data_IF_156092694205
#
_entry.id   IF_156092694205
#
_cell.length_a   1.000
_cell.length_b   1.000
_cell.length_c   1.000
_cell.angle_alpha   90.00
_cell.angle_beta   90.00
_cell.angle_gamma   90.00
#
_symmetry.space_group_name_H-M   'P 1'
#
loop_
_entity.id
_entity.type
_entity.pdbx_description
1 polymer ?
#
# COMPACT_ATOMS: atom_id res chain seq x y z
N UNK A 1 0.66 2.45 -26.78
CA UNK A 1 0.95 0.25 -27.28
C UNK A 1 0.29 -0.15 -25.95
N UNK A 2 -0.39 -1.34 -25.74
CA UNK A 2 -1.16 -1.67 -24.81
C UNK A 2 -0.86 -2.97 -25.30
N UNK A 3 -0.47 -4.19 -24.36
CA UNK A 3 0.09 -5.33 -23.97
C UNK A 3 -0.46 -6.11 -22.92
N UNK A 4 -1.75 -7.12 -23.35
CA UNK A 4 -2.51 -7.86 -22.27
C UNK A 4 -1.04 -9.06 -22.17
N UNK A 5 -0.88 -9.13 -20.82
CA UNK A 5 0.22 -9.87 -20.23
C UNK A 5 -0.45 -11.56 -20.32
N UNK A 6 -2.02 -11.81 -20.48
CA UNK A 6 -1.67 -13.32 -20.47
C UNK A 6 -1.25 -13.94 -21.41
N UNK A 7 -0.66 -13.40 -22.80
CA UNK A 7 -0.13 -13.57 -23.81
C UNK A 7 1.46 -13.85 -23.79
N UNK A 8 1.96 -13.58 -22.61
CA UNK A 8 3.28 -13.31 -22.18
C UNK A 8 3.47 -14.79 -21.50
N UNK A 9 4.40 -15.26 -21.84
CA UNK A 9 4.93 -16.93 -20.94
C UNK A 9 6.20 -16.17 -19.84
N UNK A 10 5.63 -16.66 -18.63
CA UNK A 10 6.61 -15.52 -17.76
C UNK A 10 7.13 -17.50 -16.82
N UNK A 11 8.34 -17.11 -17.11
CA UNK A 11 9.62 -18.42 -17.10
C UNK A 11 10.17 -18.22 -15.63
N UNK A 12 11.66 -18.50 -15.11
CA UNK A 12 12.34 -18.65 -14.31
C UNK A 12 13.42 -18.12 -14.90
N UNK A 13 13.71 -17.36 -15.99
CA UNK A 13 14.36 -16.48 -17.05
C UNK A 13 14.08 -15.08 -17.04
N UNK A 14 14.33 -14.61 -16.76
CA UNK A 14 13.95 -12.62 -17.01
C UNK A 14 14.05 -12.75 -18.55
N UNK A 15 12.81 -12.55 -18.71
CA UNK A 15 12.73 -12.41 -20.18
C UNK A 15 11.98 -10.41 -20.79
N UNK A 16 12.58 -10.20 -21.88
CA UNK A 16 12.17 -9.18 -22.13
C UNK A 16 10.80 -9.21 -22.78
N UNK A 17 9.71 -8.61 -21.90
CA UNK A 17 8.42 -8.26 -22.20
C UNK A 17 7.92 -6.78 -23.81
N UNK A 18 9.01 -6.21 -23.14
CA UNK A 18 8.62 -4.58 -24.16
C UNK A 18 9.86 -3.63 -23.39
N UNK A 19 10.29 -2.77 -24.63
CA UNK A 19 10.78 -1.85 -24.25
C UNK A 19 9.98 -0.48 -25.31
N UNK A 20 10.55 0.49 -24.93
CA UNK A 20 9.91 2.06 -25.31
C UNK A 20 10.82 2.76 -25.00
N UNK A 21 11.61 3.36 -25.70
CA UNK A 21 12.53 4.93 -25.23
C UNK A 21 13.37 4.27 -24.12
N UNK A 22 13.37 5.02 -22.61
CA UNK A 22 14.05 4.78 -21.84
C UNK A 22 13.11 3.77 -20.59
N UNK A 23 12.22 3.06 -21.19
CA UNK A 23 11.40 2.22 -20.34
C UNK A 23 11.34 0.53 -21.00
N UNK A 24 11.50 -0.15 -19.58
CA UNK A 24 11.85 -1.49 -20.32
C UNK A 24 11.10 -2.20 -19.37
N UNK A 25 10.21 -3.35 -19.81
CA UNK A 25 9.48 -4.15 -18.93
C UNK A 25 10.20 -5.96 -19.38
N UNK A 26 10.41 -6.61 -18.19
CA UNK A 26 11.31 -7.92 -17.78
C UNK A 26 10.15 -8.65 -17.30
N UNK A 27 9.67 -9.76 -17.93
CA UNK A 27 8.85 -10.93 -17.11
C UNK A 27 9.69 -11.86 -16.26
N UNK A 28 9.45 -12.05 -15.32
CA UNK A 28 10.15 -13.70 -14.61
C UNK A 28 8.84 -14.21 -14.38
N UNK A 29 9.60 -15.63 -13.20
CA UNK A 29 8.81 -15.98 -12.36
C UNK A 29 9.71 -16.33 -11.16
N UNK A 30 9.36 -16.03 -9.80
CA UNK A 30 10.19 -16.40 -8.38
C UNK A 30 10.38 -18.60 -8.22
N UNK A 31 11.16 -18.45 -7.55
CA UNK A 31 11.11 -19.78 -7.78
C UNK A 31 9.93 -20.77 -6.69
N UNK A 32 9.01 -19.97 -5.84
CA UNK A 32 7.92 -20.09 -5.55
C UNK A 32 6.68 -20.11 -6.17
N UNK A 33 7.24 -19.82 -7.73
CA UNK A 33 6.06 -20.00 -9.13
C UNK A 33 5.12 -18.38 -8.90
N UNK A 34 5.52 -17.81 -8.13
CA UNK A 34 4.83 -16.56 -8.54
C UNK A 34 5.25 -15.28 -9.68
N UNK A 35 4.75 -15.56 -10.61
CA UNK A 35 5.01 -14.10 -11.68
C UNK A 35 5.00 -12.78 -11.53
N UNK A 36 5.92 -12.38 -11.84
CA UNK A 36 6.65 -10.83 -11.28
C UNK A 36 7.01 -10.47 -13.20
N UNK A 37 6.97 -8.60 -12.88
CA UNK A 37 7.26 -7.99 -13.85
C UNK A 37 7.57 -6.55 -13.50
N UNK A 38 8.95 -7.01 -13.72
CA UNK A 38 9.90 -5.38 -13.54
C UNK A 38 9.73 -4.75 -14.13
N UNK A 39 9.35 -3.09 -13.63
CA UNK A 39 9.18 -2.03 -14.81
C UNK A 39 10.53 -1.17 -14.05
N UNK A 40 11.30 -0.45 -15.27
CA UNK A 40 12.45 0.64 -15.47
C UNK A 40 12.16 1.78 -16.21
N UNK A 41 12.71 2.90 -15.87
CA UNK A 41 13.22 3.62 -16.29
C UNK A 41 14.71 4.17 -16.02
N UNK A 42 14.90 5.39 -16.41
CA UNK A 42 16.34 5.39 -16.66
C UNK A 42 17.09 5.59 -14.63
N UNK A 43 16.12 6.27 -13.71
CA UNK A 43 15.99 6.23 -12.33
C UNK A 43 16.03 5.35 -11.47
N UNK A 44 15.19 4.17 -11.90
CA UNK A 44 14.99 2.82 -10.91
C UNK A 44 13.51 1.69 -11.61
N UNK A 45 13.14 1.62 -11.20
CA UNK A 45 12.52 0.29 -10.89
C UNK A 45 11.69 -0.01 -10.30
N UNK A 46 10.14 -0.79 -10.40
CA UNK A 46 9.53 -1.26 -9.71
C UNK A 46 9.32 -2.22 -10.03
N UNK A 47 9.13 -3.46 -8.79
CA UNK A 47 8.84 -5.09 -9.46
C UNK A 47 7.08 -5.58 -9.23
N UNK A 48 6.39 -5.45 -10.16
CA UNK A 48 4.69 -6.37 -9.90
C UNK A 48 4.33 -7.42 -9.69
N UNK A 49 3.49 -7.90 -9.08
CA UNK A 49 2.72 -9.39 -9.23
C UNK A 49 1.66 -9.22 -9.89
N UNK A 50 1.64 -9.06 -11.16
CA UNK A 50 0.59 -8.61 -11.89
C UNK A 50 -0.91 -9.50 -11.93
N UNK A 51 -0.96 -10.98 -11.23
CA UNK A 51 -1.70 -11.69 -10.72
C UNK A 51 -2.07 -11.93 -9.75
N UNK A 52 -1.17 -11.35 -8.92
CA UNK A 52 -1.96 -11.49 -7.37
C UNK A 52 -1.50 -10.19 -6.85
N UNK A 53 -2.64 -9.41 -6.10
CA UNK A 53 -3.26 -8.09 -5.62
C UNK A 53 -2.64 -7.01 -6.76
N UNK A 54 -2.05 -7.28 -7.51
CA UNK A 54 -1.42 -6.23 -8.07
C UNK A 54 -0.63 -5.49 -7.12
N UNK A 55 0.19 -6.19 -6.32
CA UNK A 55 1.10 -5.64 -5.43
C UNK A 55 2.10 -5.20 -5.61
N UNK A 56 3.11 -4.64 -5.68
CA UNK A 56 4.18 -4.00 -5.62
C UNK A 56 5.47 -4.35 -4.88
N UNK A 57 6.38 -5.57 -5.16
CA UNK A 57 6.71 -6.87 -4.27
C UNK A 57 8.39 -6.02 -4.13
N UNK A 58 8.89 -4.85 -4.69
CA UNK A 58 10.04 -4.21 -4.97
C UNK A 58 9.82 -2.75 -5.53
N UNK A 59 10.26 -1.50 -4.97
CA UNK A 59 10.42 -0.16 -5.89
C UNK A 59 12.09 -0.14 -5.41
N UNK A 60 12.62 0.96 -6.12
CA UNK A 60 14.27 1.22 -6.28
C UNK A 60 13.88 2.63 -6.95
N UNK A 61 14.90 3.06 -6.36
CA UNK A 61 15.15 4.72 -6.79
C UNK A 61 16.31 5.31 -6.58
N UNK A 62 17.33 5.89 -7.83
CA UNK A 62 18.08 6.60 -7.31
C UNK A 62 19.44 5.84 -6.24
N UNK A 63 19.44 4.52 -6.87
CA UNK A 63 20.32 3.43 -5.95
C UNK A 63 19.66 3.06 -4.56
N UNK A 64 18.41 4.04 -4.11
CA UNK A 64 17.44 3.59 -3.05
C UNK A 64 16.90 2.49 -3.27
N UNK A 65 16.60 1.61 -2.31
CA UNK A 65 15.67 0.52 -2.02
C UNK A 65 14.67 0.91 -0.99
N UNK A 66 13.73 1.12 -1.76
CA UNK A 66 11.96 1.95 -0.58
C UNK A 66 11.57 0.36 -0.11
N UNK A 67 11.43 -0.26 -0.09
CA UNK A 67 10.35 -1.35 0.06
C UNK A 67 10.87 -1.89 1.35
N UNK A 68 9.78 -2.21 2.54
CA UNK A 68 10.74 -2.47 3.91
C UNK A 68 11.58 -3.83 3.79
N UNK A 69 12.12 -3.79 4.78
CA UNK A 69 12.72 -5.41 5.10
C UNK A 69 11.86 -6.44 5.82
N UNK A 70 11.43 -7.40 5.20
CA UNK A 70 10.88 -8.55 6.07
C UNK A 70 11.59 -10.06 5.39
N UNK A 71 11.09 -11.11 6.38
CA UNK A 71 11.83 -12.27 6.14
C UNK A 71 11.25 -12.90 4.84
N UNK A 72 10.62 -12.32 4.40
CA UNK A 72 10.36 -12.98 2.82
C UNK A 72 11.07 -12.51 1.77
N UNK A 73 12.03 -13.34 1.07
CA UNK A 73 12.99 -12.60 -0.04
C UNK A 73 12.44 -12.60 -1.36
N UNK A 74 11.23 -13.61 -1.05
CA UNK A 74 10.48 -13.96 -3.03
C UNK A 74 9.04 -14.08 -2.14
N UNK A 75 7.75 -13.54 -3.01
CA UNK A 75 6.63 -13.33 -2.75
C UNK A 75 6.41 -14.83 -2.94
N UNK A 76 5.79 -15.33 -1.54
CA UNK A 76 4.64 -16.13 -1.57
C UNK A 76 3.58 -16.54 -2.54
N UNK A 77 2.55 -17.92 -3.29
CA UNK A 77 1.32 -18.32 -3.51
C UNK A 77 0.86 -18.10 -2.46
N UNK A 78 -0.10 -16.93 -1.76
CA UNK A 78 -0.85 -16.78 -0.96
C UNK A 78 -2.67 -16.76 -1.46
N UNK A 79 -3.39 -17.21 -0.70
CA UNK A 79 -4.52 -17.35 -0.91
C UNK A 79 -5.69 -17.56 0.18
N UNK A 80 -4.98 -17.40 1.56
CA UNK A 80 -6.34 -16.91 2.43
C UNK A 80 -5.53 -16.23 3.52
N UNK A 81 -4.17 -16.15 3.00
CA UNK A 81 -4.00 -14.63 4.47
C UNK A 81 -2.44 -14.05 3.50
N UNK A 82 -2.42 -12.48 3.44
CA UNK A 82 -1.68 -11.62 2.96
C UNK A 82 -0.30 -11.80 4.01
N UNK A 83 -0.52 -12.22 5.28
CA UNK A 83 0.44 -12.54 5.99
C UNK A 83 1.31 -13.87 5.40
N UNK A 84 0.97 -14.91 4.98
CA UNK A 84 1.70 -15.84 4.10
C UNK A 84 2.92 -15.26 3.27
N UNK A 85 2.90 -14.40 2.60
CA UNK A 85 3.97 -13.18 2.27
C UNK A 85 3.90 -11.83 1.96
N UNK A 86 4.22 -11.06 3.15
CA UNK A 86 4.37 -9.93 4.15
C UNK A 86 5.68 -9.70 4.00
N UNK A 87 6.11 -8.74 2.38
CA UNK A 87 7.34 -7.99 2.25
C UNK A 87 7.33 -7.09 1.56
N UNK A 88 6.17 -6.78 1.15
CA UNK A 88 5.92 -5.87 -0.34
C UNK A 88 6.03 -4.53 -0.24
N UNK A 89 6.34 -3.48 -1.27
CA UNK A 89 6.26 -2.19 -1.10
C UNK A 89 5.28 -1.96 -1.12
N UNK A 90 4.05 -2.33 -1.72
CA UNK A 90 2.71 -1.52 -1.65
C UNK A 90 1.36 -3.04 -1.71
N UNK A 91 0.76 -2.87 -1.06
CA UNK A 91 -0.68 -3.32 -1.51
C UNK A 91 -1.93 -3.08 -1.32
N UNK A 92 -3.14 -3.26 -2.55
CA UNK A 92 -4.15 -2.48 -2.39
C UNK A 92 -4.84 -3.29 -1.09
N UNK A 93 -5.67 -3.16 0.03
CA UNK A 93 -6.31 -4.05 1.18
C UNK A 93 -7.97 -2.96 1.04
N UNK A 94 -8.81 -3.95 1.43
CA UNK A 94 -10.25 -3.96 1.05
C UNK A 94 -10.91 -5.16 -0.11
N UNK A 95 -11.68 -5.02 -0.39
CA UNK A 95 -12.80 -4.39 -0.42
C UNK A 95 -14.12 -4.15 0.53
N UNK A 96 -14.03 -5.32 0.42
CA UNK A 96 -15.47 -5.85 1.42
C UNK A 96 -14.97 -5.68 3.06
N UNK A 97 -14.03 -5.51 3.82
CA UNK A 97 -13.66 -4.89 4.92
C UNK A 97 -12.03 -4.44 4.62
N UNK A 98 -11.87 -3.73 5.60
CA UNK A 98 -9.99 -3.44 6.09
C UNK A 98 -9.87 -3.76 7.43
N UNK A 99 -8.72 -3.96 7.58
CA UNK A 99 -7.48 -3.94 8.63
C UNK A 99 -7.65 -5.52 9.01
N UNK A 100 -7.34 -5.75 10.18
CA UNK A 100 -7.63 -7.03 11.50
C UNK A 100 -9.44 -6.77 12.05
N UNK A 101 -9.54 -8.05 11.62
CA UNK A 101 -10.83 -8.67 12.45
C UNK A 101 -11.05 -8.35 13.51
N UNK A 102 -12.08 -7.99 13.88
CA UNK A 102 -12.18 -8.43 15.29
C UNK A 102 -12.73 -9.26 15.49
N UNK A 103 -12.67 -9.97 16.58
CA UNK A 103 -13.86 -11.46 17.64
C UNK A 103 -14.65 -12.19 16.39
N UNK A 104 -15.52 -11.10 16.08
CA UNK A 104 -16.65 -11.34 15.51
C UNK A 104 -16.92 -11.31 14.18
N UNK A 105 -15.86 -10.79 13.57
CA UNK A 105 -15.80 -10.52 11.92
C UNK A 105 -15.23 -11.66 11.48
N UNK A 106 -16.19 -12.28 10.13
CA UNK A 106 -15.41 -13.44 9.41
C UNK A 106 -14.60 -13.23 8.30
N UNK A 107 -14.16 -11.97 7.85
CA UNK A 107 -13.58 -11.63 6.95
C UNK A 107 -12.07 -12.07 7.32
N UNK A 108 -10.69 -12.09 6.22
CA UNK A 108 -9.64 -11.88 6.42
C UNK A 108 -8.84 -11.04 7.12
N UNK A 109 -7.81 -11.30 7.05
CA UNK A 109 -6.68 -9.23 7.36
C UNK A 109 -6.67 -9.17 6.33
N UNK A 110 -7.16 -7.64 6.00
CA UNK A 110 -7.35 -6.42 5.22
C UNK A 110 -8.33 -7.00 3.74
N UNK A 111 -9.18 -7.91 4.25
CA UNK A 111 -9.79 -8.53 3.22
C UNK A 111 -9.41 -9.27 2.13
N UNK A 112 -10.19 -9.15 0.73
CA UNK A 112 -9.65 -9.78 -0.49
C UNK A 112 -8.35 -9.27 -1.42
N UNK A 113 -8.33 -8.32 -1.07
CA UNK A 113 -7.76 -7.35 -2.40
C UNK A 113 -6.17 -7.64 -2.54
N UNK A 114 -5.62 -8.12 -1.46
CA UNK A 114 -4.21 -8.16 -1.10
C UNK A 114 -3.98 -9.57 -1.69
N UNK A 115 -4.73 -10.72 -1.18
CA UNK A 115 -5.04 -12.09 -2.12
C UNK A 115 -5.23 -12.05 -3.49
N UNK A 116 -5.83 -10.86 -4.07
CA UNK A 116 -7.30 -11.19 -5.54
C UNK A 116 -5.78 -11.75 -6.56
N UNK A 117 -6.82 -13.03 -7.36
CA UNK A 117 -6.33 -13.00 -8.48
C UNK A 117 -6.77 -12.77 -9.51
N UNK A 118 -6.41 -12.03 -10.22
CA UNK A 118 -6.66 -10.73 -11.57
C UNK A 118 -7.13 -11.60 -12.63
N UNK A 119 -8.41 -11.56 -13.41
CA UNK A 119 -8.42 -11.76 -14.81
C UNK A 119 -7.67 -11.19 -15.84
N UNK A 120 -7.52 -10.07 -15.98
CA UNK A 120 -6.69 -9.28 -16.82
C UNK A 120 -5.72 -8.43 -16.03
N UNK A 121 -4.24 -8.37 -16.34
CA UNK A 121 -3.36 -7.66 -16.39
C UNK A 121 -2.85 -7.40 -17.51
N UNK A 122 -2.18 -5.84 -17.45
CA UNK A 122 -1.75 -5.44 -19.40
C UNK A 122 -0.60 -4.74 -18.59
N UNK A 123 0.37 -4.62 -20.04
CA UNK A 123 1.25 -3.59 -19.80
C UNK A 123 1.20 -2.58 -20.83
N UNK A 124 1.31 -1.20 -20.78
CA UNK A 124 0.74 0.06 -21.75
C UNK A 124 2.15 0.96 -21.33
N UNK A 125 2.45 1.83 -22.94
CA UNK A 125 2.91 2.32 -22.96
C UNK A 125 2.20 3.62 -23.67
N UNK A 126 2.52 4.86 -23.45
CA UNK A 126 1.86 5.97 -23.77
C UNK A 126 2.46 7.34 -23.93
N UNK A 127 1.44 8.51 -23.67
CA UNK A 127 1.98 10.27 -23.88
C UNK A 127 0.74 10.66 -23.30
N UNK A 128 0.67 11.58 -22.09
CA UNK A 128 -0.55 12.13 -21.79
C UNK A 128 0.16 13.60 -21.53
N UNK A 129 -1.02 14.42 -21.03
CA UNK A 129 -0.53 15.90 -20.35
C UNK A 129 0.65 16.26 -19.63
N UNK A 130 1.38 14.82 -18.82
CA UNK A 130 2.16 14.17 -17.84
C UNK A 130 3.83 14.15 -18.22
N UNK A 131 3.42 14.01 -19.90
CA UNK A 131 4.76 13.02 -20.83
C UNK A 131 4.27 11.61 -21.01
N UNK A 132 5.39 11.18 -21.03
CA UNK A 132 5.57 9.75 -21.92
C UNK A 132 5.71 9.11 -20.36
N UNK A 133 5.14 7.38 -20.50
CA UNK A 133 4.76 7.08 -19.41
C UNK A 133 4.84 5.34 -19.21
N UNK A 134 5.01 4.43 -18.93
CA UNK A 134 5.20 3.25 -19.21
C UNK A 134 4.12 3.04 -17.67
N UNK A 135 3.01 2.16 -17.72
CA UNK A 135 1.94 1.66 -17.18
C UNK A 135 1.75 -0.12 -17.20
N UNK A 136 1.49 -0.25 -15.51
CA UNK A 136 0.93 -1.83 -15.60
C UNK A 136 -0.56 -1.67 -15.08
N UNK A 137 -1.57 -2.10 -14.90
CA UNK A 137 -2.77 -2.19 -14.57
C UNK A 137 -3.07 -3.45 -14.77
N UNK A 138 -4.36 -3.75 -14.41
CA UNK A 138 -5.35 -4.90 -14.67
C UNK A 138 -6.75 -4.75 -13.84
N UNK A 139 -7.85 -5.91 -13.92
CA UNK A 139 -9.19 -5.87 -13.71
C UNK A 139 -9.27 -6.84 -12.85
N UNK A 140 -9.84 -7.06 -11.78
CA UNK A 140 -9.59 -8.41 -10.41
C UNK A 140 -11.26 -7.94 -10.58
N UNK A 141 -12.26 -8.90 -10.98
CA UNK A 141 -13.62 -9.27 -10.73
C UNK A 141 -13.85 -10.02 -9.62
N UNK A 142 -14.89 -9.29 -8.50
CA UNK A 142 -15.23 -9.99 -7.20
C UNK A 142 -16.67 -10.50 -7.67
N UNK A 143 -16.92 -11.25 -7.41
CA UNK A 143 -18.52 -12.31 -7.56
C UNK A 143 -18.81 -12.94 -6.87
N UNK A 144 -19.96 -12.89 -5.54
CA UNK A 144 -20.28 -13.94 -4.77
C UNK A 144 -21.73 -14.08 -4.87
N UNK A 145 -22.13 -14.76 -4.89
CA UNK A 145 -23.33 -15.15 -5.77
C UNK A 145 -24.26 -15.00 -4.43
N UNK A 146 -25.48 -13.86 -4.42
CA UNK A 146 -26.11 -12.93 -3.61
C UNK A 146 -25.97 -12.00 -2.76
N UNK A 147 -24.03 -11.80 -2.50
CA UNK A 147 -23.69 -11.03 -2.22
C UNK A 147 -22.50 -10.13 -2.73
N UNK A 148 -21.52 -10.21 -2.89
CA UNK A 148 -20.92 -9.56 -4.22
C UNK A 148 -21.11 -9.38 -5.58
N UNK A 149 -20.60 -8.18 -6.09
CA UNK A 149 -20.35 -8.09 -7.63
C UNK A 149 -20.02 -6.59 -7.92
N UNK A 150 -18.34 -6.43 -8.09
CA UNK A 150 -17.88 -5.15 -8.48
C UNK A 150 -16.37 -5.80 -8.86
N UNK A 151 -15.78 -4.71 -9.86
CA UNK A 151 -14.70 -4.80 -10.61
C UNK A 151 -13.75 -3.84 -9.36
N UNK A 152 -12.68 -4.88 -9.18
CA UNK A 152 -11.41 -3.51 -8.97
C UNK A 152 -10.06 -3.35 -10.20
N UNK A 153 -9.59 -1.94 -10.44
CA UNK A 153 -9.38 -1.95 -11.54
C UNK A 153 -8.05 -0.85 -11.19
N UNK A 154 -6.64 -1.39 -10.59
CA UNK A 154 -5.71 -0.91 -10.01
C UNK A 154 -4.40 -0.27 -11.60
N UNK A 155 -4.22 0.72 -11.30
CA UNK A 155 -3.23 1.19 -12.54
C UNK A 155 -1.82 1.46 -11.55
N UNK A 156 -0.69 1.09 -12.15
CA UNK A 156 0.81 2.01 -11.51
C UNK A 156 1.30 2.59 -13.07
N UNK A 157 1.72 3.89 -12.91
CA UNK A 157 2.15 5.17 -13.70
C UNK A 157 3.57 4.98 -13.54
N UNK A 158 4.54 4.79 -14.14
CA UNK A 158 6.38 5.37 -14.01
C UNK A 158 6.22 6.10 -15.04
N UNK A 159 6.67 7.48 -15.05
CA UNK A 159 7.36 8.82 -16.21
C UNK A 159 8.64 8.93 -15.91
N UNK A 160 8.57 9.12 -17.75
CA UNK A 160 9.87 8.94 -18.45
C UNK A 160 10.58 10.04 -16.97
N UNK A 161 11.83 9.57 -16.73
CA UNK A 161 12.71 10.78 -15.92
C UNK A 161 12.23 10.66 -14.60
N UNK A 162 11.39 10.38 -14.05
CA UNK A 162 11.05 10.24 -12.94
C UNK A 162 11.02 9.60 -11.66
N UNK A 163 11.16 8.83 -10.20
CA UNK A 163 12.11 8.70 -9.48
C UNK A 163 10.54 9.00 -8.47
N UNK A 164 9.25 8.14 -9.08
CA UNK A 164 8.42 8.65 -8.26
C UNK A 164 7.35 7.85 -9.05
N UNK A 165 6.72 6.57 -8.60
CA UNK A 165 4.91 6.41 -8.87
C UNK A 165 3.80 6.99 -9.08
N UNK A 166 2.83 6.49 -9.48
CA UNK A 166 1.33 7.41 -9.45
C UNK A 166 0.56 6.17 -9.61
N UNK A 167 -0.26 5.66 -8.11
CA UNK A 167 -0.75 5.10 -8.10
C UNK A 167 -2.34 4.86 -7.90
N UNK A 168 -2.99 4.74 -9.03
CA UNK A 168 -4.74 5.01 -9.31
C UNK A 168 -5.29 3.79 -8.79
N UNK A 169 -6.65 3.34 -8.36
CA UNK A 169 -7.48 2.32 -8.62
C UNK A 169 -8.86 3.28 -8.01
N UNK A 170 -9.68 1.98 -9.86
CA UNK A 170 -10.96 2.53 -9.54
C UNK A 170 -11.76 0.95 -9.49
N UNK A 171 -13.10 1.60 -8.76
CA UNK A 171 -13.87 0.34 -7.99
C UNK A 171 -14.72 1.09 -8.61
N UNK A 172 -15.91 -0.39 -9.43
CA UNK A 172 -17.30 -0.05 -9.95
C UNK A 172 -18.23 -1.13 -9.53
N UNK A 173 -19.20 -0.39 -9.10
CA UNK A 173 -20.59 -1.82 -8.38
C UNK A 173 -21.05 -1.94 -9.36
N UNK A 174 -21.69 -3.09 -9.45
CA UNK A 174 -21.91 -4.17 -10.34
C UNK A 174 -22.91 -4.38 -9.99
N UNK A 175 -23.47 -4.00 -9.01
CA UNK A 175 -24.72 -4.64 -8.64
C UNK A 175 -25.65 -3.81 -8.69
N UNK A 176 -27.52 -4.19 -8.48
CA UNK A 176 -28.60 -3.09 -8.23
C UNK A 176 -28.49 -2.27 -7.01
N UNK A 177 -27.80 -2.95 -6.03
CA UNK A 177 -27.59 -2.34 -4.93
C UNK A 177 -26.47 -1.53 -4.35
N UNK A 178 -26.61 -0.78 -3.12
CA UNK A 178 -25.32 0.29 -2.74
C UNK A 178 -24.21 -1.03 -2.20
N UNK A 179 -23.31 -1.17 -2.86
CA UNK A 179 -22.21 -1.83 -2.35
C UNK A 179 -21.40 -1.36 -1.11
N UNK A 180 -21.24 -1.87 -0.10
CA UNK A 180 -20.58 -1.07 1.10
C UNK A 180 -19.11 -1.06 1.14
N UNK A 181 -17.91 -0.91 1.46
CA UNK A 181 -16.67 -0.73 0.42
C UNK A 181 -15.68 -0.33 1.38
N UNK A 182 -14.75 -0.14 1.82
CA UNK A 182 -13.99 0.09 2.23
C UNK A 182 -12.38 -0.33 1.35
N UNK A 183 -10.92 0.50 1.60
CA UNK A 183 -10.07 0.57 1.06
C UNK A 183 -8.97 1.22 1.46
N UNK A 184 -7.52 0.61 1.81
CA UNK A 184 -6.22 1.53 2.40
C UNK A 184 -5.30 0.54 0.82
N UNK A 185 -4.45 1.76 0.83
CA UNK A 185 -3.27 1.91 0.33
C UNK A 185 -2.17 1.37 1.05
N UNK A 186 -1.92 0.66 0.89
CA UNK A 186 -0.47 -0.05 2.22
C UNK A 186 0.95 0.07 1.87
N UNK A 187 1.53 1.64 1.74
CA UNK A 187 3.11 1.62 0.72
C UNK A 187 3.70 1.35 2.32
N UNK A 188 5.06 0.93 2.46
CA UNK A 188 5.52 -0.31 3.15
C UNK A 188 6.76 0.48 3.38
N UNK A 189 7.13 1.43 3.27
CA UNK A 189 9.15 2.24 3.05
C UNK A 189 10.00 2.08 3.68
N UNK A 190 11.08 1.68 3.91
CA UNK A 190 12.17 1.17 4.86
C UNK A 190 12.22 2.27 5.64
N UNK A 191 12.80 1.88 6.91
CA UNK A 191 12.99 3.28 8.07
C UNK A 191 14.33 3.45 8.27
N UNK A 192 14.35 4.39 8.03
CA UNK A 192 16.14 4.97 8.07
C UNK A 192 15.94 5.98 9.40
N UNK A 193 17.00 5.43 10.39
CA UNK A 193 17.16 5.63 11.45
C UNK A 193 17.73 7.46 11.82
N UNK A 194 16.73 8.13 12.76
CA UNK A 194 17.00 9.26 12.95
C UNK A 194 16.15 9.91 12.00
N UNK A 195 15.51 9.68 10.80
CA UNK A 195 14.81 10.44 9.63
C UNK A 195 13.88 11.21 10.39
N UNK A 196 13.14 12.65 10.24
CA UNK A 196 11.94 13.12 10.67
C UNK A 196 10.74 12.85 9.10
N UNK A 197 9.85 12.89 10.58
CA UNK A 197 8.53 12.04 9.67
C UNK A 197 7.72 14.24 9.59
N UNK A 198 7.54 14.65 8.51
CA UNK A 198 7.34 16.02 7.95
C UNK A 198 5.98 15.71 7.15
N UNK A 199 4.85 16.42 7.61
CA UNK A 199 3.54 16.15 7.14
C UNK A 199 2.81 17.20 6.94
N UNK A 200 1.67 17.43 6.17
CA UNK A 200 0.90 18.21 5.84
C UNK A 200 0.27 18.30 6.80
N UNK A 201 -0.23 19.76 7.44
CA UNK A 201 -1.06 20.09 8.54
C UNK A 201 -2.46 19.26 8.79
N UNK A 202 -2.32 18.69 10.32
CA UNK A 202 -3.74 18.08 10.65
C UNK A 202 -4.57 18.60 10.65
N UNK A 203 -6.07 17.45 10.51
CA UNK A 203 -7.48 18.56 10.53
C UNK A 203 -7.20 18.44 12.40
N UNK A 204 -7.09 17.29 13.17
CA UNK A 204 -7.53 17.09 14.25
C UNK A 204 -6.65 15.95 14.74
N UNK A 205 -6.32 16.10 16.32
CA UNK A 205 -5.49 15.04 16.52
C UNK A 205 -5.61 13.76 16.26
N UNK A 206 -4.29 13.00 16.37
CA UNK A 206 -4.18 11.75 15.92
C UNK A 206 -5.32 10.68 17.02
N UNK A 207 -5.75 9.44 16.43
CA UNK A 207 -6.04 8.34 17.10
C UNK A 207 -5.16 7.45 17.68
N UNK A 208 -4.70 7.20 18.79
CA UNK A 208 -3.64 6.43 19.24
C UNK A 208 -4.32 5.24 19.82
N UNK A 209 -3.76 3.85 18.72
CA UNK A 209 -4.35 2.78 19.42
C UNK A 209 -4.09 2.04 19.94
N UNK A 210 -4.58 1.49 21.11
CA UNK A 210 -3.85 0.62 22.30
C UNK A 210 -4.06 -0.78 22.30
N UNK A 211 -4.58 -1.34 21.33
CA UNK A 211 -4.67 -2.02 21.21
C UNK A 211 -3.29 -2.95 20.42
N UNK A 212 -3.02 -4.15 21.06
CA UNK A 212 -1.56 -4.66 20.62
C UNK A 212 -1.83 -5.94 20.73
N UNK A 213 -1.49 -6.50 19.44
CA UNK A 213 -2.13 -7.84 18.66
C UNK A 213 -1.32 -8.66 20.00
N UNK A 214 -2.54 -10.01 20.55
CA UNK A 214 -1.90 -11.36 20.80
C UNK A 214 -0.76 -12.32 20.71
N UNK A 215 -0.50 -12.29 20.99
CA UNK A 215 0.70 -13.23 20.63
C UNK A 215 2.53 -12.69 20.69
N UNK A 216 2.73 -11.20 20.78
CA UNK A 216 3.60 -10.75 20.81
C UNK A 216 4.19 -11.17 22.21
N UNK A 217 5.53 -10.99 22.23
CA UNK A 217 6.59 -11.17 23.22
C UNK A 217 6.28 -9.82 24.44
N UNK A 218 6.01 -10.64 25.54
CA UNK A 218 5.51 -9.77 26.41
C UNK A 218 6.12 -8.64 26.83
N UNK A 219 7.74 -9.01 26.86
CA UNK A 219 8.54 -7.18 27.09
C UNK A 219 8.15 -5.91 25.92
N UNK A 220 8.48 -6.92 24.85
CA UNK A 220 7.68 -5.84 23.77
C UNK A 220 6.35 -5.25 23.73
N UNK A 221 5.41 -5.81 24.27
CA UNK A 221 3.90 -5.16 24.20
C UNK A 221 4.21 -4.18 24.99
N UNK A 222 4.86 -4.82 26.25
CA UNK A 222 4.75 -3.66 27.53
C UNK A 222 5.46 -2.35 26.86
N UNK A 223 6.74 -2.75 26.53
CA UNK A 223 7.43 -1.29 25.99
C UNK A 223 6.60 -0.64 24.57
N UNK A 224 5.73 -1.42 24.23
CA UNK A 224 4.89 -0.71 22.78
C UNK A 224 3.72 0.20 23.75
N UNK A 225 3.27 -0.29 24.76
CA UNK A 225 2.05 0.35 25.94
C UNK A 225 2.60 1.40 26.38
N UNK A 226 3.86 1.44 27.15
CA UNK A 226 4.69 2.61 27.77
C UNK A 226 4.49 3.59 27.09
N UNK A 227 5.08 3.20 25.41
CA UNK A 227 5.11 4.52 24.29
C UNK A 227 3.78 4.79 23.84
N UNK A 228 2.87 3.89 23.51
CA UNK A 228 1.77 4.20 23.17
C UNK A 228 1.08 5.84 24.74
N UNK A 229 1.16 5.32 25.90
CA UNK A 229 0.89 5.82 26.47
C UNK A 229 1.72 7.57 26.49
N UNK A 230 2.75 7.30 26.02
CA UNK A 230 3.62 8.65 25.92
C UNK A 230 2.79 9.21 24.29
N UNK A 231 2.45 8.79 23.57
CA UNK A 231 2.02 9.67 22.39
C UNK A 231 0.55 9.91 22.66
N UNK A 232 -0.04 9.69 23.48
CA UNK A 232 -1.43 10.36 24.17
C UNK A 232 -1.44 11.57 24.95
N UNK A 233 0.11 11.98 25.22
CA UNK A 233 0.60 13.35 25.67
C UNK A 233 1.10 14.29 24.79
N UNK A 234 2.15 13.45 24.04
CA UNK A 234 2.52 14.05 22.88
C UNK A 234 2.93 13.04 21.58
N UNK A 235 1.92 13.57 20.21
CA UNK A 235 1.53 12.47 19.77
C UNK A 235 3.26 12.65 18.56
N UNK A 236 3.47 14.22 18.98
CA UNK A 236 5.15 14.46 17.97
C UNK A 236 6.10 13.39 18.18
N UNK A 237 6.20 12.70 19.15
CA UNK A 237 7.26 11.94 19.30
C UNK A 237 7.32 10.91 18.22
N UNK A 238 6.22 10.78 17.53
CA UNK A 238 6.40 9.66 15.79
C UNK A 238 7.24 10.43 14.67
N UNK A 239 7.09 11.61 15.10
CA UNK A 239 7.67 12.34 14.19
C UNK A 239 9.50 12.18 13.80
N UNK A 240 10.02 11.36 14.76
CA UNK A 240 11.16 10.90 14.70
C UNK A 240 11.13 9.56 14.12
N UNK A 241 11.90 8.92 13.36
CA UNK A 241 11.99 7.17 13.26
C UNK A 241 13.15 6.92 14.47
N UNK A 242 12.61 6.03 15.00
CA UNK A 242 13.88 5.81 16.05
C UNK A 242 14.85 4.94 15.70
N UNK A 243 15.85 4.70 16.46
CA UNK A 243 17.26 4.47 16.44
C UNK A 243 17.40 2.75 16.83
N UNK A 244 16.97 1.63 15.69
CA UNK A 244 17.24 0.45 15.88
C UNK A 244 17.47 0.15 16.94
N UNK A 245 17.67 -0.48 18.07
CA UNK A 245 17.76 -1.37 19.29
C UNK A 245 17.31 -0.07 20.64
N UNK A 246 16.95 0.94 20.17
CA UNK A 246 16.53 1.83 21.56
C UNK A 246 14.78 2.00 22.12
N UNK A 247 14.19 1.50 21.07
CA UNK A 247 12.98 0.91 21.66
C UNK A 247 11.95 0.24 20.91
N UNK A 248 12.63 -1.00 20.46
CA UNK A 248 11.94 -2.30 19.64
C UNK A 248 10.32 -2.25 20.30
N UNK A 249 9.72 -1.72 19.10
CA UNK A 249 8.03 -1.84 19.24
C UNK A 249 7.88 -2.72 18.10
N UNK A 250 7.08 -3.81 18.51
CA UNK A 250 7.02 -4.59 17.19
C UNK A 250 6.26 -4.48 16.20
N UNK A 251 4.82 -3.61 16.88
CA UNK A 251 3.86 -2.73 15.87
C UNK A 251 3.40 -1.41 16.72
N UNK A 252 2.96 -0.64 15.82
CA UNK A 252 2.29 0.89 16.20
C UNK A 252 0.77 1.00 15.22
N UNK A 253 0.05 1.04 15.16
CA UNK A 253 -0.83 1.03 14.12
C UNK A 253 -1.45 2.49 15.16
N UNK A 254 -1.37 3.78 14.41
CA UNK A 254 -2.25 5.05 14.56
C UNK A 254 -2.74 5.08 13.52
N UNK A 255 -4.14 6.66 13.49
CA UNK A 255 -4.59 6.97 12.87
C UNK A 255 -4.48 8.48 12.65
N UNK A 256 -3.73 9.61 11.51
CA UNK A 256 -4.18 10.22 11.09
C UNK A 256 -4.87 11.18 10.25
N UNK A 257 -5.01 12.86 10.90
CA UNK A 257 -5.98 13.45 9.60
C UNK A 257 -5.66 14.30 8.83
N UNK A 258 -4.92 14.18 7.91
CA UNK A 258 -4.40 15.48 7.30
C UNK A 258 -5.16 16.30 6.37
N UNK A 259 -4.90 17.77 6.54
CA UNK A 259 -5.56 18.88 5.61
C UNK A 259 -4.88 18.62 4.15
N UNK A 260 -5.88 19.15 3.20
CA UNK A 260 -5.35 19.26 1.64
C UNK A 260 -4.72 20.37 1.55
N UNK A 261 -3.74 20.71 0.40
CA UNK A 261 -3.06 21.54 0.13
C UNK A 261 -4.45 22.33 -1.17
N UNK A 262 -3.96 23.52 -1.40
CA UNK A 262 -5.23 24.08 -2.55
C UNK A 262 -5.25 23.33 -3.83
N UNK A 263 -4.74 22.11 -3.87
CA UNK A 263 -4.72 21.53 -4.93
C UNK A 263 -5.69 20.10 -4.89
N UNK A 264 -5.74 20.31 -3.52
CA UNK A 264 -6.29 18.86 -2.72
C UNK A 264 -5.38 17.75 -2.75
N UNK A 265 -4.25 18.19 -2.21
CA UNK A 265 -3.23 17.20 -1.93
C UNK A 265 -3.18 17.23 -0.45
N UNK A 266 -2.68 15.72 0.44
CA UNK A 266 -1.74 15.74 1.36
C UNK A 266 -0.49 15.36 0.94
N UNK A 267 0.49 15.29 1.93
CA UNK A 267 1.70 14.84 1.66
C UNK A 267 2.80 14.24 3.09
N UNK A 268 3.34 13.35 3.50
CA UNK A 268 4.19 12.82 4.70
C UNK A 268 5.05 12.36 3.90
N UNK A 269 6.01 12.90 4.92
CA UNK A 269 7.59 12.53 4.18
C UNK A 269 8.39 12.17 5.36
N UNK A 270 9.23 10.85 4.75
CA UNK A 270 10.32 10.33 5.82
C UNK A 270 11.57 11.13 5.43
N UNK A 271 12.39 12.58 5.71
CA UNK A 271 13.33 13.12 5.69
C UNK A 271 14.69 12.42 5.87
N UNK A 272 16.08 11.92 5.08
CA UNK A 272 16.52 11.42 5.80
C UNK A 272 17.62 12.13 6.34
N UNK A 273 18.21 11.85 7.80
CA UNK A 273 19.06 12.62 8.18
C UNK A 273 20.77 12.66 7.14
N UNK A 274 21.10 13.79 7.39
CA UNK A 274 22.49 14.10 7.40
C UNK A 274 22.42 13.47 5.69
N UNK A 275 21.34 13.50 4.85
CA UNK A 275 21.27 13.44 3.26
C UNK A 275 20.14 14.42 2.98
N UNK A 276 20.54 15.19 1.97
CA UNK A 276 19.55 15.50 0.77
C UNK A 276 18.62 14.99 0.13
N UNK A 277 17.08 14.52 0.42
CA UNK A 277 16.65 13.62 0.57
C UNK A 277 15.52 12.59 1.29
N UNK A 278 14.70 11.89 0.83
CA UNK A 278 13.80 11.19 1.52
C UNK A 278 12.99 10.69 0.60
N UNK A 279 11.91 9.97 0.85
CA UNK A 279 10.49 9.25 0.34
C UNK A 279 9.00 9.70 1.22
N UNK A 280 8.55 9.94 -0.01
CA UNK A 280 7.04 10.33 0.29
C UNK A 280 5.83 9.97 0.21
N UNK A 281 4.89 9.83 0.87
CA UNK A 281 3.43 9.36 0.27
C UNK A 281 2.61 10.94 0.19
N UNK A 282 2.32 10.68 -0.94
CA UNK A 282 0.89 11.88 -1.69
C UNK A 282 -0.23 11.43 -1.90
N UNK A 283 -1.57 11.97 -1.52
CA UNK A 283 -2.93 11.53 -1.49
C UNK A 283 -3.64 12.61 -1.56
N UNK A 284 -5.25 11.89 -1.64
CA UNK A 284 -6.24 13.03 -1.89
C UNK A 284 -6.90 12.98 -0.72
N UNK A 285 -7.20 13.45 0.63
CA UNK A 285 -8.22 13.28 1.65
C UNK A 285 -9.26 13.58 1.53
N UNK A 286 -9.82 14.17 0.61
CA UNK A 286 -11.64 13.86 -0.31
C UNK A 286 -11.56 12.32 -0.85
N UNK A 287 -10.98 11.91 -1.18
CA UNK A 287 -10.76 9.96 -1.25
C UNK A 287 -10.57 9.20 -0.44
N UNK A 288 -9.74 9.49 0.20
CA UNK A 288 -9.43 8.93 1.53
C UNK A 288 -9.05 9.75 2.80
N UNK A 289 -9.60 10.05 3.38
CA UNK A 289 -9.78 10.85 5.26
C UNK A 289 -9.29 10.40 5.66
N UNK A 290 -8.61 9.00 6.08
CA UNK A 290 -8.05 8.62 6.99
C UNK A 290 -6.35 8.54 6.36
N UNK A 291 -5.57 8.49 7.32
CA UNK A 291 -4.22 8.24 6.71
C UNK A 291 -3.32 7.50 8.10
N UNK A 292 -3.89 6.01 8.03
CA UNK A 292 -2.93 4.89 9.10
C UNK A 292 -1.45 4.95 9.30
N UNK A 293 -1.11 5.44 10.24
CA UNK A 293 0.87 5.02 10.29
C UNK A 293 0.79 3.75 10.92
N UNK A 294 1.64 2.51 10.04
CA UNK A 294 2.32 1.33 10.89
C UNK A 294 3.38 1.55 11.08
N UNK A 295 3.95 1.05 12.41
CA UNK A 295 5.45 1.06 12.27
C UNK A 295 5.70 -0.32 12.87
N UNK A 296 6.74 -1.15 12.20
CA UNK A 296 7.08 -2.06 12.75
C UNK A 296 8.58 -2.44 12.37
N UNK A 297 9.27 -2.67 14.09
CA UNK A 297 11.01 -2.50 13.78
C UNK A 297 11.29 -3.58 14.57
N UNK A 298 11.08 -4.76 14.23
CA UNK A 298 11.70 -6.18 14.66
C UNK A 298 13.38 -6.62 13.91
N UNK A 299 13.61 -7.74 14.54
CA UNK A 299 14.93 -7.91 13.53
C UNK A 299 14.29 -8.18 12.22
N UNK A 300 13.42 -8.66 12.13
CA UNK A 300 12.45 -10.06 10.97
C UNK A 300 12.46 -8.66 10.11
N UNK A 301 11.21 -7.86 10.71
CA UNK A 301 9.80 -6.62 10.39
C UNK A 301 10.85 -5.43 9.97
N UNK A 302 11.31 -5.03 9.59
CA UNK A 302 11.45 -3.07 9.55
C UNK A 302 10.96 -2.52 8.39
N UNK A 303 9.86 -2.12 8.90
CA UNK A 303 9.02 -1.30 8.02
C UNK A 303 8.59 0.40 8.49
N UNK A 304 8.51 1.02 7.92
CA UNK A 304 7.57 2.13 8.11
C UNK A 304 6.56 2.76 7.16
N UNK A 305 5.43 2.30 7.31
CA UNK A 305 4.31 2.52 6.55
C UNK A 305 3.46 3.85 7.09
N UNK A 306 4.21 5.30 7.03
CA UNK A 306 4.71 6.50 7.10
C UNK A 306 3.36 7.15 6.85
N UNK A 307 2.24 6.71 5.85
CA UNK A 307 0.92 7.15 5.73
C UNK A 307 0.61 6.00 4.77
N UNK A 308 -0.35 5.22 5.46
CA UNK A 308 -1.29 4.31 4.47
C UNK A 308 -2.73 4.89 3.98
N UNK A 309 -3.03 5.96 2.92
CA UNK A 309 -4.52 6.49 3.29
C UNK A 309 -5.49 5.64 3.01
N UNK A 310 -6.66 5.53 3.70
CA UNK A 310 -7.53 4.81 3.76
C UNK A 310 -9.12 5.75 3.70
N UNK A 311 -10.16 4.67 3.53
CA UNK A 311 -11.53 5.19 4.10
C UNK A 311 -12.24 4.94 5.24
N UNK A 312 -11.50 4.33 5.85
CA UNK A 312 -11.68 4.07 7.34
C UNK A 312 -11.02 3.95 8.19
N UNK A 313 -10.78 3.51 9.63
CA UNK A 313 -9.93 2.93 10.78
C UNK A 313 -9.59 1.56 10.53
N UNK A 314 -8.61 0.64 10.46
CA UNK A 314 -7.92 -0.16 10.10
C UNK A 314 -8.42 -1.57 11.04
N UNK A 315 -9.90 -1.34 11.80
CA UNK A 315 -9.95 -2.16 12.91
C UNK A 315 -11.12 -3.21 12.73
N UNK A 316 -11.20 -3.26 11.44
CA UNK A 316 -11.97 -4.84 10.90
C UNK A 316 -13.81 -3.97 10.20
N UNK A 317 -14.45 -4.77 10.32
CA UNK A 317 -15.63 -4.15 9.07
C UNK A 317 -16.37 -3.81 10.53
N UNK A 318 -17.02 -5.07 11.37
CA UNK A 318 -18.10 -4.39 12.38
C UNK A 318 -17.48 -2.84 13.25
N UNK A 319 -16.40 -2.63 13.62
CA UNK A 319 -16.04 -1.71 14.37
C UNK A 319 -16.45 -0.60 13.42
N UNK A 320 -15.94 -0.58 11.85
CA UNK A 320 -16.15 0.72 11.02
C UNK A 320 -17.67 0.90 10.54
N UNK A 321 -18.62 -0.37 10.66
CA UNK A 321 -19.80 0.38 10.86
C UNK A 321 -20.54 0.50 12.48
N UNK A 322 -20.06 0.07 13.47
CA UNK A 322 -20.45 0.20 14.61
C UNK A 322 -19.89 2.42 14.80
N UNK A 323 -18.81 2.24 14.37
CA UNK A 323 -18.33 3.86 14.34
C UNK A 323 -18.48 4.69 12.85
N UNK A 324 -19.60 4.40 11.90
CA UNK A 324 -20.33 4.84 10.76
C UNK A 324 -19.34 5.72 9.82
N UNK A 325 -18.19 4.55 9.71
CA UNK A 325 -16.88 4.90 8.94
C UNK A 325 -17.14 3.99 7.46
N UNK A 326 -17.90 3.35 7.31
CA UNK A 326 -18.15 2.50 6.06
C UNK A 326 -18.81 3.54 4.88
N UNK A 327 -18.34 3.37 3.57
CA UNK A 327 -18.68 4.07 2.30
C UNK A 327 -19.84 3.21 1.79
N UNK A 328 -20.01 3.56 0.91
CA UNK A 328 -21.45 3.45 -0.01
C UNK A 328 -21.47 3.50 -1.58
N UNK A 329 -21.50 2.84 -2.32
CA UNK A 329 -21.61 2.97 -3.72
C UNK A 329 -22.21 2.60 -4.45
N UNK A 330 -23.32 3.76 -4.58
CA UNK A 330 -24.68 3.52 -5.74
C UNK A 330 -24.72 2.54 -6.70
N UNK A 331 -25.86 1.94 -7.06
CA UNK A 331 -25.52 1.09 -8.00
C UNK A 331 -24.86 1.73 -9.62
N UNK A 332 -23.80 0.77 -10.62
CA UNK A 332 -23.40 1.36 -11.74
C UNK A 332 -22.40 2.41 -11.36
N UNK A 333 -22.20 2.47 -9.80
CA UNK A 333 -21.19 4.09 -9.99
C UNK A 333 -19.70 3.62 -9.86
N UNK A 334 -18.76 4.27 -9.75
CA UNK A 334 -17.24 4.31 -9.48
C UNK A 334 -16.57 5.15 -8.60
N UNK A 335 -16.19 4.51 -7.77
CA UNK A 335 -15.26 5.04 -6.97
C UNK A 335 -13.84 5.23 -7.34
N UNK A 336 -12.63 6.18 -7.06
CA UNK A 336 -11.54 5.63 -7.59
C UNK A 336 -10.44 6.62 -6.72
N UNK A 337 -9.31 6.31 -6.30
CA UNK A 337 -8.20 6.99 -5.51
C UNK A 337 -6.92 7.30 -6.62
N UNK A 338 -6.00 8.57 -5.84
CA UNK A 338 -4.48 8.50 -6.44
C UNK A 338 -4.13 8.90 -4.95
N UNK A 339 -2.67 8.28 -5.55
CA UNK A 339 -1.02 8.24 -4.43
C UNK A 339 -0.87 8.33 -5.46
N UNK A 340 0.36 8.97 -4.53
CA UNK A 340 1.95 9.42 -5.61
C UNK A 340 2.75 9.00 -4.24
N UNK A 341 4.37 8.28 -4.70
CA UNK A 341 5.24 7.70 -3.95
C UNK A 341 6.44 7.87 -4.44
N UNK A 342 7.48 7.42 -4.08
CA UNK A 342 8.84 7.91 -4.85
C UNK A 342 9.56 8.62 -3.75
N UNK A 343 10.63 9.15 -4.24
CA UNK A 343 12.34 9.52 -3.76
C UNK A 343 11.64 11.24 -3.72
N UNK A 344 12.09 12.16 -2.98
CA UNK A 344 11.90 13.64 -2.67
C UNK A 344 12.90 14.20 -3.42
#
# INVERSE_FOLDING_TARGET
>A
MKINLANFTFTDKPTLVAEDGEFKAVGFRYSTGVAALKVSNRRGSFTILPWMGQMIWRCDFDGCELAMKSMYDEPKDCKESFSDSYGCFMMHCGLTAMGNPTPEDTHIGHAELPVARYQEAYLEFGTDKGGDYVAVGGTYQHDLCFTYNYTFSPRVVLRKGAAKIEISATVKNQKDIPLEYYYLCHVNHRPVNGSKIVESPLKRKPIINHEVPDGYYKPWGDATNRFLDALDKDYTLQSTVGVKGESYRPEIVNCYFHKPDAKGWAIVKQVYPKKAGGVFVKYRPSELPYATRWIARTKDEDAMGMCLPATAEHKGRLFCQAHKEQKYLAPGKTFSVHIETGIL
#
